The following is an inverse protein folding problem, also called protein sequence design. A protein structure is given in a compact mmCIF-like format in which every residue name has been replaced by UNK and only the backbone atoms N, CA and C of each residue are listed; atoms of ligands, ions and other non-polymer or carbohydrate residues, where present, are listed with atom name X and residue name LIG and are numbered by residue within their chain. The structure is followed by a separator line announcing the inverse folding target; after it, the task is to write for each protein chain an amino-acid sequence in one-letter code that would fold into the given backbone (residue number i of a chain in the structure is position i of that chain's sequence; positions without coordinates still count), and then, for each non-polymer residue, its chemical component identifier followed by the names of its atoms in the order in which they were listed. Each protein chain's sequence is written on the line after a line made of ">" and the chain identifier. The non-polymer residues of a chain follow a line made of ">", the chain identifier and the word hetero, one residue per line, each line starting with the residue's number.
data_IF_163764058795
#
_entry.id   IF_163764058795
#
_cell.length_a   1.000
_cell.length_b   1.000
_cell.length_c   1.000
_cell.angle_alpha   90.00
_cell.angle_beta   90.00
_cell.angle_gamma   90.00
#
_symmetry.space_group_name_H-M   'P 1'
#
loop_
_entity.id
_entity.type
_entity.pdbx_description
1 polymer ?
#
# COMPACT_ATOMS: atom_id res chain seq x y z
N UNK A 1 -41.19 -16.52 10.01
CA UNK A 1 -40.51 -17.14 9.34
C UNK A 1 -39.67 -17.69 10.08
N UNK A 2 -39.70 -19.06 10.25
CA UNK A 2 -38.67 -19.85 10.71
C UNK A 2 -37.29 -20.07 9.89
N UNK A 3 -36.37 -19.97 10.60
CA UNK A 3 -35.32 -20.02 9.25
C UNK A 3 -34.48 -21.65 10.00
N UNK A 4 -35.29 -22.28 10.96
CA UNK A 4 -34.85 -23.51 11.43
C UNK A 4 -34.57 -24.67 10.42
N UNK A 5 -33.30 -24.95 10.24
CA UNK A 5 -32.59 -25.66 9.16
C UNK A 5 -33.38 -27.29 9.11
N UNK A 6 -34.11 -27.46 8.41
CA UNK A 6 -34.56 -28.81 7.96
C UNK A 6 -33.69 -29.96 8.40
N UNK A 7 -33.82 -30.94 9.00
CA UNK A 7 -32.19 -31.81 8.77
C UNK A 7 -31.73 -32.52 7.57
N UNK A 8 -30.83 -32.66 7.36
CA UNK A 8 -30.21 -32.83 6.45
C UNK A 8 -30.91 -33.83 5.53
N UNK A 9 -30.99 -34.54 4.44
CA UNK A 9 -31.43 -35.23 3.58
C UNK A 9 -30.99 -36.89 4.19
N UNK A 10 -31.81 -38.03 4.07
CA UNK A 10 -31.36 -39.34 4.26
C UNK A 10 -30.45 -39.63 3.53
N UNK A 11 -29.37 -39.96 4.00
CA UNK A 11 -27.90 -40.68 3.81
C UNK A 11 -26.64 -39.15 3.36
N UNK A 12 -27.16 -38.31 3.74
CA UNK A 12 -26.28 -37.09 4.29
C UNK A 12 -26.09 -36.77 5.65
N UNK A 13 -24.68 -36.92 6.04
CA UNK A 13 -24.43 -36.46 7.33
C UNK A 13 -23.39 -34.99 7.05
N UNK A 14 -24.24 -34.22 7.72
CA UNK A 14 -23.93 -33.22 8.04
C UNK A 14 -22.58 -32.76 8.38
N UNK A 15 -21.39 -33.21 8.14
CA UNK A 15 -20.16 -33.19 8.66
C UNK A 15 -19.74 -31.54 8.76
N UNK A 16 -20.12 -30.93 9.74
CA UNK A 16 -19.56 -29.51 10.09
C UNK A 16 -18.70 -29.41 10.23
N UNK A 17 -17.33 -29.06 8.80
CA UNK A 17 -15.73 -28.92 9.38
C UNK A 17 -15.49 -27.81 9.38
N UNK A 18 -14.79 -27.14 10.97
CA UNK A 18 -14.01 -26.19 10.72
C UNK A 18 -12.54 -26.23 10.51
N UNK A 19 -12.41 -25.68 8.70
CA UNK A 19 -10.99 -25.41 8.24
C UNK A 19 -10.02 -23.88 8.85
N UNK A 20 -9.41 -24.12 9.47
CA UNK A 20 -8.33 -23.17 10.07
C UNK A 20 -7.11 -22.96 9.16
N UNK A 21 -7.03 -22.15 8.24
CA UNK A 21 -6.10 -21.65 7.04
C UNK A 21 -5.21 -20.25 8.17
N UNK A 22 -3.72 -20.22 8.20
CA UNK A 22 -2.96 -19.31 8.59
C UNK A 22 -2.20 -18.33 7.28
N UNK A 23 -3.10 -16.85 7.45
CA UNK A 23 -2.71 -16.08 6.22
C UNK A 23 -1.39 -15.19 6.61
N UNK A 24 -0.67 -15.20 5.47
CA UNK A 24 0.84 -14.71 5.91
C UNK A 24 -0.24 -12.62 6.42
N UNK A 25 0.34 -11.74 6.82
CA UNK A 25 0.36 -10.67 7.29
C UNK A 25 0.74 -9.73 6.19
N UNK A 26 -0.69 -8.74 5.61
CA UNK A 26 -1.21 -8.21 4.21
C UNK A 26 -0.85 -8.95 2.89
N UNK A 27 -1.25 -9.95 3.46
CA UNK A 27 -1.05 -11.26 2.12
C UNK A 27 -2.19 -11.60 1.44
N UNK A 28 -3.23 -11.11 1.56
CA UNK A 28 -4.46 -11.29 0.54
C UNK A 28 -4.42 -10.77 -0.18
N UNK A 29 -4.22 -9.32 -0.53
CA UNK A 29 -4.27 -8.91 -1.76
C UNK A 29 -3.09 -7.69 -2.04
N UNK A 30 -3.00 -7.28 -3.34
CA UNK A 30 -1.65 -6.56 -3.63
C UNK A 30 -2.04 -5.76 -5.19
N UNK A 31 -1.21 -4.59 -5.16
CA UNK A 31 -0.83 -4.30 -6.66
C UNK A 31 0.24 -4.69 -7.46
N UNK A 32 -0.18 -4.99 -8.56
CA UNK A 32 0.64 -5.72 -9.63
C UNK A 32 0.47 -5.02 -10.71
N UNK A 33 1.91 -4.37 -12.01
CA UNK A 33 1.34 -3.90 -13.10
C UNK A 33 0.91 -5.10 -13.98
N UNK A 34 0.20 -4.88 -15.26
CA UNK A 34 0.31 -5.82 -15.86
C UNK A 34 0.92 -5.94 -16.74
N UNK A 35 1.80 -5.41 -17.17
CA UNK A 35 2.84 -5.11 -17.80
C UNK A 35 3.99 -3.74 -17.99
N UNK A 36 5.40 -3.97 -17.84
CA UNK A 36 6.11 -2.95 -17.85
C UNK A 36 5.65 -2.22 -16.53
N UNK A 37 5.59 -1.05 -16.53
CA UNK A 37 5.62 0.21 -15.28
C UNK A 37 4.36 0.35 -14.79
N UNK A 38 4.10 0.37 -13.91
CA UNK A 38 2.49 1.14 -13.23
C UNK A 38 3.16 2.15 -11.86
N UNK A 39 1.82 2.85 -11.74
CA UNK A 39 2.23 3.94 -11.07
C UNK A 39 1.06 3.34 -10.16
N UNK A 40 1.12 3.95 -8.78
CA UNK A 40 -0.23 4.27 -7.88
C UNK A 40 0.33 5.27 -6.94
N UNK A 41 -0.48 6.59 -7.07
CA UNK A 41 -0.74 7.52 -5.94
C UNK A 41 -1.93 7.52 -5.26
N UNK A 42 -1.38 7.56 -4.17
CA UNK A 42 -2.12 7.72 -2.67
C UNK A 42 -3.05 9.09 -2.52
N UNK A 43 -4.01 9.07 -1.15
CA UNK A 43 -4.45 9.53 -1.41
C UNK A 43 -3.84 11.06 -0.50
N UNK A 44 -3.80 11.82 -0.36
CA UNK A 44 -2.94 13.64 -0.20
C UNK A 44 -3.24 13.21 1.31
N UNK A 45 -2.21 12.71 2.36
CA UNK A 45 -1.94 13.01 3.85
C UNK A 45 -1.24 14.05 4.52
N UNK A 46 -1.31 13.57 5.47
CA UNK A 46 -0.39 15.08 6.72
C UNK A 46 0.70 14.19 7.54
N UNK A 47 1.60 13.76 7.43
CA UNK A 47 2.62 12.74 8.40
C UNK A 47 2.74 13.07 9.77
N UNK A 48 2.68 12.36 11.00
CA UNK A 48 2.95 12.70 11.90
C UNK A 48 4.32 12.19 12.30
N UNK A 49 5.09 11.16 11.56
CA UNK A 49 6.01 10.73 11.61
C UNK A 49 6.67 10.41 10.20
N UNK A 50 8.15 10.13 10.14
CA UNK A 50 9.22 10.10 8.88
C UNK A 50 9.04 8.69 8.33
N UNK A 51 8.52 7.71 9.55
CA UNK A 51 9.08 6.71 8.83
C UNK A 51 7.86 5.95 8.20
N UNK A 52 7.71 5.64 6.76
CA UNK A 52 7.39 5.27 6.03
C UNK A 52 7.61 3.66 5.68
N UNK A 53 7.34 2.08 5.89
CA UNK A 53 7.42 1.07 5.56
C UNK A 53 6.53 0.48 4.29
N UNK A 54 6.91 -0.80 3.22
CA UNK A 54 5.93 -1.32 3.09
C UNK A 54 6.15 -2.82 2.81
N UNK A 55 4.94 -3.64 2.45
CA UNK A 55 5.10 -5.28 2.22
C UNK A 55 5.31 -5.42 0.64
N UNK A 56 6.37 -5.55 -0.12
CA UNK A 56 6.68 -5.53 -1.35
C UNK A 56 7.39 -6.74 -1.58
N UNK A 57 6.83 -7.42 -2.86
CA UNK A 57 8.00 -8.64 -3.54
C UNK A 57 8.10 -7.91 -4.85
N UNK A 58 9.59 -8.21 -5.23
CA UNK A 58 10.38 -7.52 -6.45
C UNK A 58 11.41 -7.96 -6.54
N UNK A 59 11.50 -9.51 -7.36
CA UNK A 59 12.32 -10.55 -6.84
C UNK A 59 13.51 -10.15 -8.16
N UNK A 60 12.80 -9.70 -9.51
CA UNK A 60 13.68 -9.37 -10.47
C UNK A 60 13.29 -7.83 -11.04
N UNK A 61 12.40 -7.01 -10.16
CA UNK A 61 11.90 -6.06 -10.13
C UNK A 61 12.34 -4.82 -9.63
N UNK A 62 11.71 -4.05 -9.29
CA UNK A 62 11.96 -2.72 -8.39
C UNK A 62 10.53 -1.97 -7.72
N UNK A 63 10.50 -1.94 -6.56
CA UNK A 63 9.95 -0.73 -6.23
C UNK A 63 10.48 0.66 -6.05
N UNK A 64 10.06 1.62 -6.59
CA UNK A 64 10.17 3.35 -6.73
C UNK A 64 9.38 4.11 -5.52
N UNK A 65 9.69 5.32 -5.07
CA UNK A 65 8.59 5.76 -4.11
C UNK A 65 9.33 7.50 -4.17
N UNK A 66 8.23 8.08 -4.63
CA UNK A 66 8.17 9.50 -4.33
C UNK A 66 7.50 10.30 -3.55
N UNK A 67 8.07 11.52 -2.87
CA UNK A 67 6.79 11.97 -2.11
C UNK A 67 5.90 13.84 -3.16
N UNK A 68 5.28 13.92 -3.34
CA UNK A 68 4.88 15.21 -4.53
C UNK A 68 4.18 16.19 -3.07
N UNK A 69 4.34 17.41 -3.77
CA UNK A 69 2.76 18.09 -3.02
C UNK A 69 1.50 17.98 -2.85
N UNK A 70 0.09 18.45 -2.87
CA UNK A 70 -1.14 18.35 -2.81
C UNK A 70 -1.46 17.90 -4.32
N UNK A 71 -0.44 19.19 -5.27
CA UNK A 71 -0.79 19.57 -6.62
C UNK A 71 0.17 18.23 -7.47
N UNK A 72 0.45 17.47 -7.20
CA UNK A 72 1.42 16.33 -7.84
C UNK A 72 3.03 16.75 -8.52
N UNK A 73 2.89 18.20 -7.82
CA UNK A 73 4.70 18.17 -7.87
C UNK A 73 5.51 17.37 -6.98
N UNK A 74 6.82 16.78 -7.37
CA UNK A 74 7.79 16.05 -6.62
C UNK A 74 8.25 16.72 -5.52
N UNK A 75 8.50 16.48 -4.59
CA UNK A 75 9.46 17.09 -3.43
C UNK A 75 10.59 17.11 -3.64
N UNK A 76 11.65 18.52 -3.88
CA UNK A 76 13.24 18.33 -4.08
C UNK A 76 13.58 16.78 -3.09
N UNK A 77 14.59 16.02 -3.40
CA UNK A 77 14.88 15.19 -2.57
C UNK A 77 14.01 14.01 -2.07
N UNK A 78 13.02 14.09 -2.86
CA UNK A 78 12.08 12.95 -2.49
C UNK A 78 11.76 12.79 -4.35
N UNK A 79 12.21 12.41 -4.66
CA UNK A 79 11.61 12.47 -6.11
C UNK A 79 12.02 10.93 -6.16
N UNK A 80 11.15 10.44 -7.50
CA UNK A 80 11.74 8.94 -7.89
C UNK A 80 13.22 8.71 -8.33
N UNK A 81 13.86 9.63 -8.72
CA UNK A 81 15.05 9.72 -9.10
C UNK A 81 16.18 9.73 -7.91
N UNK A 82 15.45 10.00 -6.65
CA UNK A 82 16.20 10.35 -5.51
C UNK A 82 15.72 8.92 -4.73
N UNK A 83 14.91 8.35 -5.63
CA UNK A 83 14.71 6.78 -4.09
C UNK A 83 15.96 5.98 -4.38
N UNK A 84 16.35 5.58 -3.20
CA UNK A 84 16.78 4.11 -3.51
C UNK A 84 15.63 2.86 -3.55
N UNK A 85 16.47 2.11 -4.94
CA UNK A 85 15.34 1.14 -5.23
C UNK A 85 15.11 -0.13 -4.40
N UNK A 86 13.92 -0.34 -3.46
CA UNK A 86 13.62 -1.30 -3.33
C UNK A 86 13.64 -2.60 -4.12
N UNK A 87 14.29 -3.60 -3.75
CA UNK A 87 14.38 -4.94 -4.63
C UNK A 87 13.91 -6.48 -3.39
N UNK A 88 13.93 -6.97 -3.84
CA UNK A 88 13.88 -8.62 -3.39
C UNK A 88 12.29 -8.31 -2.67
N UNK A 89 12.26 -9.19 -1.29
CA UNK A 89 10.92 -9.91 -0.53
C UNK A 89 10.69 -9.52 0.96
N UNK A 90 10.25 -8.26 1.39
CA UNK A 90 10.36 -7.74 2.82
C UNK A 90 8.77 -7.37 3.23
N UNK A 91 8.72 -7.82 4.32
CA UNK A 91 7.33 -7.56 5.11
C UNK A 91 7.13 -5.87 5.35
N UNK A 92 8.17 -5.52 5.75
CA UNK A 92 8.49 -3.78 6.49
C UNK A 92 9.62 -3.27 5.96
N UNK A 93 9.97 -3.15 4.44
CA UNK A 93 10.84 -2.34 4.00
C UNK A 93 10.86 -1.01 4.10
N UNK A 94 12.31 -0.48 5.09
CA UNK A 94 11.88 1.45 5.20
C UNK A 94 12.42 2.02 3.34
N UNK A 95 11.19 2.79 3.18
CA UNK A 95 11.26 4.04 2.07
C UNK A 95 12.83 4.59 2.83
N UNK A 96 13.47 4.97 1.29
CA UNK A 96 14.95 5.81 1.69
C UNK A 96 15.21 6.49 -0.01
N UNK A 97 15.65 7.70 0.01
CA UNK A 97 16.13 8.60 -0.63
C UNK A 97 17.54 9.03 -0.60
N UNK A 98 18.34 9.21 -1.43
CA UNK A 98 19.40 9.33 -1.47
C UNK A 98 20.27 10.34 -0.31
N UNK A 99 19.85 11.11 -0.45
CA UNK A 99 20.12 12.85 0.36
C UNK A 99 19.06 12.47 1.77
N UNK A 100 18.15 12.13 1.92
CA UNK A 100 16.63 11.59 3.03
C UNK A 100 17.07 10.42 3.63
N UNK A 101 17.08 9.64 4.76
CA UNK A 101 16.90 8.30 5.21
C UNK A 101 15.32 8.55 5.98
N UNK A 102 14.14 9.49 5.56
CA UNK A 102 13.09 9.05 6.06
C UNK A 102 12.58 10.21 5.36
N UNK A 103 10.97 10.20 5.66
CA UNK A 103 10.49 11.54 5.45
C UNK A 103 10.46 12.44 6.53
N UNK A 104 10.88 12.91 7.47
CA UNK A 104 10.91 13.64 8.52
C UNK A 104 10.50 14.91 8.28
N UNK A 105 11.16 15.43 7.43
CA UNK A 105 11.58 16.63 6.83
C UNK A 105 9.97 17.46 6.49
N UNK A 106 8.89 16.19 6.47
CA UNK A 106 7.59 16.58 5.56
C UNK A 106 6.61 16.30 6.47
N UNK A 107 7.16 15.78 8.00
CA UNK A 107 6.11 16.53 9.04
C UNK A 107 5.15 17.39 8.80
N UNK A 108 3.96 17.47 9.44
CA UNK A 108 2.71 18.45 9.23
C UNK A 108 2.66 19.19 7.48
N UNK A 109 3.15 18.58 6.99
CA UNK A 109 3.01 18.70 5.51
C UNK A 109 1.84 18.25 4.26
N UNK A 110 0.96 18.96 3.62
CA UNK A 110 0.11 18.09 3.00
C UNK A 110 0.85 16.89 1.47
N UNK A 111 1.08 16.19 2.04
CA UNK A 111 1.76 15.57 0.93
C UNK A 111 0.96 14.22 0.02
N UNK A 112 1.43 13.89 -0.91
CA UNK A 112 0.90 12.51 -1.49
C UNK A 112 2.08 11.74 -1.70
N UNK A 113 1.98 11.00 -1.33
CA UNK A 113 2.82 9.10 -1.64
C UNK A 113 2.80 8.52 -2.84
N UNK A 114 3.58 8.35 -3.85
CA UNK A 114 3.27 8.04 -4.95
C UNK A 114 4.24 6.79 -5.12
N UNK A 115 4.61 5.43 -5.69
CA UNK A 115 5.15 4.59 -6.26
C UNK A 115 5.08 4.13 -7.56
N UNK A 116 6.34 4.09 -8.22
CA UNK A 116 6.07 3.27 -9.52
C UNK A 116 6.62 2.13 -9.46
N UNK A 117 6.26 0.95 -9.83
CA UNK A 117 6.38 -0.56 -9.91
C UNK A 117 7.00 -1.01 -11.34
N UNK A 118 7.71 -1.56 -11.38
CA UNK A 118 8.38 -2.91 -12.18
C UNK A 118 8.30 -4.31 -11.91
N UNK A 119 8.09 -5.43 -12.71
CA UNK A 119 8.15 -6.90 -12.10
C UNK A 119 7.77 -6.65 -10.46
N UNK A 120 6.56 -6.21 -9.59
CA UNK A 120 6.88 -5.98 -8.30
C UNK A 120 5.17 -6.07 -7.94
N UNK A 121 5.34 -6.40 -6.57
CA UNK A 121 3.64 -6.64 -6.42
C UNK A 121 4.02 -5.80 -5.05
N UNK A 122 2.92 -4.63 -4.36
CA UNK A 122 2.62 -3.56 -3.77
C UNK A 122 2.05 -4.31 -2.50
N UNK A 123 2.23 -5.07 -1.69
CA UNK A 123 0.91 -5.21 -0.69
C UNK A 123 0.40 -4.53 0.41
N UNK A 124 0.99 -3.79 0.83
CA UNK A 124 1.32 -2.83 2.17
C UNK A 124 2.02 -1.25 2.33
N UNK A 125 1.27 -0.09 2.87
CA UNK A 125 1.73 0.56 2.95
C UNK A 125 1.93 1.07 4.15
N UNK A 126 3.03 1.57 5.51
CA UNK A 126 2.42 1.87 6.48
C UNK A 126 2.94 3.20 6.65
N UNK A 127 2.24 4.08 7.29
CA UNK A 127 2.97 5.67 7.46
C UNK A 127 1.77 6.18 8.57
N UNK A 128 2.74 6.54 9.99
CA UNK A 128 1.38 7.46 10.74
C UNK A 128 1.46 8.80 9.98
N UNK A 129 0.34 8.83 9.50
CA UNK A 129 -0.17 10.32 9.26
C UNK A 129 -1.82 10.16 9.55
N UNK A 130 -1.90 11.85 9.13
CA UNK A 130 -3.76 12.08 9.29
C UNK A 130 -4.31 12.45 7.83
N UNK A 131 -5.13 11.36 7.52
CA UNK A 131 -6.50 11.86 6.33
C UNK A 131 -6.23 13.29 5.97
N UNK A 132 -5.96 13.67 4.85
CA UNK A 132 -6.43 14.80 4.22
C UNK A 132 -7.48 15.23 3.66
N UNK A 133 -8.85 15.60 4.16
CA UNK A 133 -9.95 15.60 3.33
C UNK A 133 -11.00 16.79 2.79
N UNK A 134 -10.32 17.81 2.55
CA UNK A 134 -10.43 19.54 1.75
C UNK A 134 -8.97 19.57 1.17
N UNK A 135 -9.27 20.84 0.11
CA UNK A 135 -10.49 21.24 -0.60
C UNK A 135 -10.94 21.65 -2.11
N UNK A 136 -10.76 20.37 -2.24
CA UNK A 136 -11.31 20.00 -4.08
C UNK A 136 -12.69 20.10 -4.28
N UNK A 137 -13.38 21.06 -4.84
CA UNK A 137 -14.67 20.58 -5.32
C UNK A 137 -14.87 18.93 -5.85
N UNK A 138 -15.24 18.09 -4.81
CA UNK A 138 -16.08 16.79 -5.29
C UNK A 138 -17.05 17.15 -6.22
N UNK A 139 -17.03 17.14 -7.01
CA UNK A 139 -17.85 17.32 -8.28
C UNK A 139 -18.33 15.45 -8.67
N UNK A 140 -19.21 15.83 -7.97
CA UNK A 140 -19.83 14.05 -8.10
C UNK A 140 -20.49 14.32 -9.06
N UNK A 141 -19.78 12.95 -10.18
CA UNK A 141 -20.66 12.63 -11.44
C UNK A 141 -21.87 12.56 -11.07
#
# INVERSE_FOLDING_TARGET
>A
MDHSLEEPPEGYESVGALLVHRLRRDGFAYLEPRAGWGQVTMRCVRPRDGKITINFCAPFGKVLAQISDPHGRPIPGYGFEDCIPLRGNELAAPLRWKERGDASKLIGKHVRLEFRLFQARLYAVRWEAEPWYGDFPIERI
#
